data_IF_903870970179
#
_entry.id   IF_903870970179
#
_cell.length_a   1.000
_cell.length_b   1.000
_cell.length_c   1.000
_cell.angle_alpha   90.00
_cell.angle_beta   90.00
_cell.angle_gamma   90.00
#
_symmetry.space_group_name_H-M   'P 1'
#
loop_
_entity.id
_entity.type
_entity.pdbx_description
1 polymer ?
#
# COMPACT_ATOMS: atom_id res chain seq x y z
N UNK A 1 -19.28 -16.48 -12.96
CA UNK A 1 -19.52 -15.05 -11.87
C UNK A 1 -18.32 -14.35 -12.69
N UNK A 2 -18.74 -12.50 -12.60
CA UNK A 2 -17.93 -11.96 -13.35
C UNK A 2 -17.28 -10.95 -11.90
N UNK A 3 -15.75 -11.12 -11.59
CA UNK A 3 -15.06 -10.65 -10.36
C UNK A 3 -15.10 -8.50 -10.98
N UNK A 4 -15.66 -7.98 -10.17
CA UNK A 4 -15.27 -6.59 -10.64
C UNK A 4 -13.79 -5.81 -10.63
N UNK A 5 -13.91 -5.86 -8.87
CA UNK A 5 -12.42 -5.16 -8.61
C UNK A 5 -12.65 -5.95 -6.94
N UNK A 6 -11.27 -5.08 -6.68
CA UNK A 6 -10.76 -6.21 -5.54
C UNK A 6 -11.55 -4.90 -4.54
N UNK A 7 -12.43 -5.64 -3.22
CA UNK A 7 -12.93 -4.35 -2.33
C UNK A 7 -11.83 -4.29 -1.08
N UNK A 8 -11.30 -4.70 -0.58
CA UNK A 8 -10.07 -4.66 0.08
C UNK A 8 -9.15 -6.19 0.38
N UNK A 9 -7.91 -5.95 0.85
CA UNK A 9 -6.84 -6.95 1.21
C UNK A 9 -6.52 -6.62 2.45
N UNK A 10 -6.34 -7.68 3.34
CA UNK A 10 -5.91 -7.33 4.61
C UNK A 10 -4.01 -7.82 4.36
N UNK A 11 -3.38 -6.65 5.35
CA UNK A 11 -2.13 -6.69 5.50
C UNK A 11 -2.01 -7.04 7.07
N UNK A 12 -1.13 -8.24 7.44
CA UNK A 12 -0.91 -8.04 9.02
C UNK A 12 0.56 -6.82 9.45
N UNK A 13 0.32 -6.03 10.53
CA UNK A 13 1.23 -5.17 10.81
C UNK A 13 1.83 -5.55 12.27
N UNK A 14 3.03 -4.91 12.03
CA UNK A 14 3.55 -5.52 14.08
C UNK A 14 2.95 -4.30 14.57
N UNK A 15 3.24 -3.13 14.26
CA UNK A 15 3.08 -1.81 14.61
C UNK A 15 1.84 -1.05 14.06
N UNK A 16 0.59 -0.94 14.45
CA UNK A 16 -0.29 -0.13 14.18
C UNK A 16 -0.11 1.14 13.93
N UNK A 17 0.81 1.69 14.65
CA UNK A 17 0.98 2.81 14.89
C UNK A 17 2.07 3.60 13.48
N UNK A 18 2.97 3.09 13.45
CA UNK A 18 3.75 3.60 12.43
C UNK A 18 3.21 2.73 11.01
N UNK A 19 2.50 2.01 10.67
CA UNK A 19 1.72 1.78 9.67
C UNK A 19 1.05 2.38 9.50
N UNK A 20 -0.08 2.92 10.15
CA UNK A 20 -0.84 4.35 10.17
C UNK A 20 0.00 5.58 9.50
N UNK A 21 0.69 5.69 10.33
CA UNK A 21 1.61 6.88 9.95
C UNK A 21 1.58 6.86 8.56
N UNK A 22 2.59 5.91 8.09
CA UNK A 22 2.71 5.24 6.72
C UNK A 22 1.87 5.77 6.00
N UNK A 23 0.93 4.55 6.21
CA UNK A 23 -0.13 4.79 4.98
C UNK A 23 -0.79 5.99 4.37
N UNK A 24 -1.02 6.85 5.75
CA UNK A 24 -1.66 8.20 5.95
C UNK A 24 -0.87 9.34 5.55
N UNK A 25 0.12 9.27 6.36
CA UNK A 25 1.38 10.65 5.80
C UNK A 25 2.14 10.25 4.61
N UNK A 26 2.85 9.64 4.51
CA UNK A 26 3.57 9.06 3.17
C UNK A 26 2.89 8.67 1.87
N UNK A 27 1.50 8.17 2.09
CA UNK A 27 0.68 7.61 0.74
C UNK A 27 -0.82 8.18 0.63
N UNK A 28 -0.95 9.20 1.90
CA UNK A 28 -1.81 10.13 1.50
C UNK A 28 -3.88 9.25 1.88
N UNK A 29 -3.04 8.03 2.18
CA UNK A 29 -4.88 7.48 2.36
C UNK A 29 -5.54 8.22 3.85
N UNK A 30 -6.94 7.77 3.86
CA UNK A 30 -7.85 8.13 5.04
C UNK A 30 -7.48 6.96 5.80
N UNK A 31 -7.57 7.24 6.97
CA UNK A 31 -7.56 5.88 8.18
C UNK A 31 -8.95 6.00 8.66
N UNK A 32 -9.14 4.76 9.16
CA UNK A 32 -10.78 4.08 9.45
C UNK A 32 -10.28 3.42 10.20
N UNK A 33 -11.09 3.92 12.26
CA UNK A 33 -10.22 3.25 13.42
C UNK A 33 -11.69 2.77 14.05
N UNK A 34 -12.34 2.77 13.15
CA UNK A 34 -14.10 2.78 13.91
C UNK A 34 -14.05 1.18 14.38
N UNK A 35 -14.20 0.91 15.77
CA UNK A 35 -15.03 -0.06 16.01
C UNK A 35 -13.64 -1.15 16.74
N UNK A 36 -12.61 -0.34 17.05
CA UNK A 36 -11.32 -0.99 17.31
C UNK A 36 -10.68 -1.89 16.37
N UNK A 37 -11.18 -1.52 14.93
CA UNK A 37 -10.50 -1.96 13.55
C UNK A 37 -9.60 -0.88 13.22
N UNK A 38 -8.79 -1.70 12.01
CA UNK A 38 -8.21 -0.70 11.17
C UNK A 38 -7.78 -0.74 9.80
N UNK A 39 -7.49 0.25 9.11
CA UNK A 39 -8.37 0.22 7.94
C UNK A 39 -7.18 1.86 7.50
N UNK A 40 -6.77 1.09 6.16
CA UNK A 40 -6.86 2.44 5.66
C UNK A 40 -7.27 2.47 4.08
N UNK A 41 -8.03 3.85 3.35
CA UNK A 41 -8.94 3.57 2.37
C UNK A 41 -8.49 4.41 1.34
N UNK A 42 -8.67 4.59 -0.04
CA UNK A 42 -8.27 5.07 -1.12
C UNK A 42 -8.67 4.98 -2.31
N UNK A 43 -9.63 5.59 -3.37
CA UNK A 43 -10.61 5.28 -4.07
C UNK A 43 -12.04 4.86 -3.49
N UNK A 44 -12.11 3.52 -4.07
CA UNK A 44 -13.14 2.63 -3.70
C UNK A 44 -12.66 1.48 -2.91
N UNK A 45 -11.50 1.09 -2.26
CA UNK A 45 -11.10 0.31 -2.09
C UNK A 45 -10.12 0.51 -0.26
N UNK A 46 -9.72 -0.11 0.07
CA UNK A 46 -9.02 -0.38 1.74
C UNK A 46 -8.31 -1.70 1.42
N UNK A 47 -7.57 -0.73 2.56
CA UNK A 47 -6.30 -1.89 3.36
C UNK A 47 -6.83 -2.06 4.35
N UNK A 48 -7.76 -3.32 5.18
CA UNK A 48 -7.71 -4.16 6.54
C UNK A 48 -5.98 -4.12 7.01
N UNK A 49 -5.37 -3.43 8.28
CA UNK A 49 -4.26 -3.79 9.08
C UNK A 49 -4.84 -4.37 10.38
N UNK A 50 -4.35 -5.77 10.23
CA UNK A 50 -4.35 -6.45 11.26
C UNK A 50 -2.80 -6.52 12.54
N UNK A 51 -3.44 -6.23 13.33
CA UNK A 51 -1.97 -6.15 14.18
C UNK A 51 -1.90 -7.64 14.59
N UNK A 52 -0.38 -7.73 14.39
CA UNK A 52 0.05 -9.62 14.41
C UNK A 52 -0.67 -10.48 13.68
N UNK A 53 -0.64 -11.44 13.48
CA UNK A 53 -0.80 -12.10 12.89
C UNK A 53 -2.14 -12.74 12.85
N UNK A 54 -2.89 -13.39 11.83
CA UNK A 54 -4.53 -13.57 12.22
C UNK A 54 -5.00 -13.35 13.05
N UNK A 55 -5.04 -12.18 13.48
CA UNK A 55 -5.84 -11.19 14.79
C UNK A 55 -7.31 -11.55 14.79
N UNK A 56 -8.02 -11.56 13.37
CA UNK A 56 -9.43 -12.27 13.17
C UNK A 56 -9.41 -13.44 12.06
N UNK A 57 -10.21 -14.44 12.42
CA UNK A 57 -10.34 -15.18 11.57
C UNK A 57 -11.60 -15.40 11.11
N UNK A 58 -11.67 -15.43 10.00
CA UNK A 58 -11.19 -16.20 8.61
C UNK A 58 -9.51 -15.07 8.29
N UNK A 59 -9.05 -16.29 8.27
CA UNK A 59 -6.91 -15.67 7.88
C UNK A 59 -6.72 -15.92 6.58
N UNK A 60 -5.67 -15.55 6.37
CA UNK A 60 -4.96 -16.47 4.88
C UNK A 60 -4.22 -17.77 5.91
N UNK A 61 -3.60 -18.35 5.07
CA UNK A 61 -3.19 -19.87 5.90
C UNK A 61 -1.74 -19.43 6.01
N UNK A 62 -0.87 -18.80 6.06
CA UNK A 62 0.35 -18.43 5.85
C UNK A 62 0.54 -16.77 6.22
N UNK A 63 -0.30 -15.90 7.26
CA UNK A 63 -0.09 -15.11 7.68
C UNK A 63 1.41 -14.56 7.78
N UNK A 64 1.95 -13.34 7.55
CA UNK A 64 3.52 -13.09 7.59
C UNK A 64 3.51 -11.82 7.50
N UNK A 65 4.06 -10.76 8.30
CA UNK A 65 4.98 -9.21 7.80
C UNK A 65 5.55 -9.33 6.84
N UNK A 66 5.25 -8.33 6.47
CA UNK A 66 6.32 -7.71 5.19
C UNK A 66 6.27 -8.80 4.23
N UNK A 67 5.18 -9.35 3.81
CA UNK A 67 4.90 -10.66 2.91
C UNK A 67 4.30 -9.52 1.40
N UNK A 68 3.53 -8.77 1.24
CA UNK A 68 3.13 -8.39 0.51
C UNK A 68 3.82 -7.09 -0.31
N UNK A 69 3.25 -6.87 -1.35
CA UNK A 69 3.86 -6.62 -2.97
C UNK A 69 2.95 -5.94 -3.43
N UNK A 70 2.58 -5.04 -3.34
CA UNK A 70 1.56 -4.14 -4.17
C UNK A 70 1.93 -2.89 -5.34
N UNK A 71 1.21 -2.71 -6.07
CA UNK A 71 1.04 -1.67 -7.47
C UNK A 71 0.14 -0.87 -6.58
N UNK A 72 0.15 0.40 -6.10
CA UNK A 72 -0.91 1.45 -6.17
C UNK A 72 -0.76 2.53 -7.58
N UNK A 73 -2.08 2.90 -8.40
CA UNK A 73 -2.24 3.84 -9.25
C UNK A 73 -2.00 5.16 -8.45
N UNK A 74 -1.46 6.04 -9.14
CA UNK A 74 -2.01 7.53 -8.41
C UNK A 74 -1.83 8.26 -9.55
N UNK A 75 -2.21 9.31 -9.60
CA UNK A 75 -2.40 10.28 -10.95
C UNK A 75 -1.34 11.17 -10.34
N UNK A 76 -0.53 11.97 -11.91
CA UNK A 76 0.08 13.16 -11.58
C UNK A 76 1.09 12.97 -12.12
N UNK A 77 2.45 13.28 -11.81
CA UNK A 77 4.29 13.32 -12.45
C UNK A 77 4.68 12.41 -11.45
N UNK A 78 5.61 11.52 -12.09
CA UNK A 78 5.92 10.29 -11.35
C UNK A 78 7.34 10.98 -10.41
N UNK A 79 7.77 12.09 -11.32
CA UNK A 79 9.32 12.25 -10.97
C UNK A 79 9.06 13.38 -10.00
N UNK A 80 7.87 14.23 -9.29
CA UNK A 80 7.27 15.18 -8.45
C UNK A 80 6.90 13.89 -7.42
N UNK A 81 5.91 13.04 -7.45
CA UNK A 81 5.36 11.85 -6.30
C UNK A 81 7.01 11.49 -6.29
N UNK A 82 8.09 11.13 -6.61
CA UNK A 82 9.27 10.71 -5.65
C UNK A 82 9.84 11.20 -5.08
N UNK A 83 10.13 12.93 -5.36
CA UNK A 83 10.23 13.84 -4.73
C UNK A 83 9.52 14.26 -3.37
N UNK A 84 8.03 13.90 -3.06
CA UNK A 84 7.05 14.03 -2.42
C UNK A 84 7.53 12.60 -1.40
N UNK A 85 7.85 11.71 -1.69
CA UNK A 85 7.98 10.38 -1.15
C UNK A 85 9.37 10.41 -0.20
N UNK A 86 10.52 10.83 -0.75
CA UNK A 86 11.69 11.04 -0.71
C UNK A 86 11.84 12.18 0.41
N UNK A 87 11.23 13.39 0.30
CA UNK A 87 10.95 14.33 1.38
C UNK A 87 10.61 13.99 2.86
N UNK A 88 9.73 13.27 2.72
CA UNK A 88 9.11 12.37 4.21
C UNK A 88 9.75 11.21 4.59
N UNK A 89 11.15 11.09 3.98
CA UNK A 89 12.23 10.16 4.11
C UNK A 89 12.25 8.77 4.24
N UNK A 90 11.40 8.60 3.01
CA UNK A 90 11.50 7.41 2.71
C UNK A 90 12.36 7.15 1.67
N UNK A 91 13.73 5.95 1.53
CA UNK A 91 14.10 5.97 0.62
C UNK A 91 13.34 5.16 -0.54
N UNK A 92 13.73 5.86 -1.80
CA UNK A 92 13.14 4.75 -3.07
C UNK A 92 14.44 4.12 -3.56
N UNK A 93 13.97 2.41 -3.38
CA UNK A 93 14.57 1.08 -3.40
C UNK A 93 14.65 0.98 -5.21
N UNK A 94 13.84 1.49 -5.88
CA UNK A 94 14.24 1.17 -7.37
C UNK A 94 13.41 2.72 -8.21
N UNK A 95 13.90 2.88 -9.48
CA UNK A 95 12.77 3.97 -9.89
C UNK A 95 13.56 5.34 -10.21
N UNK A 96 13.27 6.10 -11.17
CA UNK A 96 12.12 5.98 -11.98
C UNK A 96 12.02 4.84 -12.91
N UNK A 97 11.03 3.72 -12.87
CA UNK A 97 11.21 2.35 -13.93
C UNK A 97 9.93 2.72 -14.75
N UNK A 98 10.08 2.14 -15.83
CA UNK A 98 8.61 1.55 -16.98
C UNK A 98 8.34 0.01 -16.72
N UNK A 99 7.49 -0.20 -16.40
CA UNK A 99 6.33 -1.23 -15.81
C UNK A 99 5.57 -1.65 -17.25
N UNK A 100 4.75 -2.75 -16.87
CA UNK A 100 3.80 -3.10 -17.30
C UNK A 100 2.65 -3.13 -16.35
N UNK A 101 1.35 -3.22 -16.77
CA UNK A 101 0.24 -2.88 -15.49
C UNK A 101 -0.82 -3.71 -16.22
N UNK A 102 -1.54 -3.58 -15.51
CA UNK A 102 -2.89 -4.13 -16.00
C UNK A 102 -3.64 -3.42 -17.11
N UNK A 103 -3.73 -2.52 -17.31
CA UNK A 103 -4.45 -1.13 -18.41
C UNK A 103 -3.33 -0.84 -19.11
N UNK A 104 -2.03 -1.34 -19.23
CA UNK A 104 -0.86 -0.88 -20.10
C UNK A 104 0.16 -0.44 -19.15
N UNK A 105 1.19 0.40 -19.86
CA UNK A 105 2.61 0.97 -19.81
C UNK A 105 2.76 1.94 -18.70
N UNK A 106 3.29 1.66 -17.12
CA UNK A 106 3.30 2.13 -16.01
C UNK A 106 4.47 3.12 -15.86
N UNK A 107 5.09 4.22 -15.42
CA UNK A 107 5.75 4.15 -14.81
C UNK A 107 5.96 4.16 -13.00
N UNK A 108 6.94 3.51 -12.60
CA UNK A 108 6.71 3.27 -11.23
C UNK A 108 8.38 3.74 -10.53
N UNK A 109 8.16 3.58 -9.05
CA UNK A 109 8.76 4.01 -7.85
C UNK A 109 8.38 3.15 -6.72
N UNK A 110 9.69 2.23 -6.18
CA UNK A 110 9.67 0.91 -5.08
C UNK A 110 10.16 1.34 -3.98
N UNK A 111 9.12 1.25 -2.94
CA UNK A 111 10.07 1.04 -1.47
C UNK A 111 9.48 0.21 -0.66
N UNK A 112 9.96 0.60 0.76
CA UNK A 112 9.23 0.01 1.79
C UNK A 112 8.37 0.43 2.61
N UNK A 113 7.48 0.02 3.24
CA UNK A 113 6.63 0.35 4.50
C UNK A 113 7.13 -0.17 5.55
N UNK A 114 6.67 0.05 7.58
CA UNK A 114 7.62 -0.16 7.89
C UNK A 114 7.49 -1.87 8.46
N UNK A 115 6.99 -2.48 7.66
CA UNK A 115 6.98 -4.14 8.34
C UNK A 115 8.03 -4.66 6.94
N UNK A 116 8.31 -4.01 5.76
CA UNK A 116 9.49 -4.50 4.69
C UNK A 116 8.20 -4.84 3.34
N UNK A 117 6.89 -4.84 3.06
CA UNK A 117 6.13 -5.01 2.25
C UNK A 117 6.38 -3.85 1.15
N UNK A 118 6.66 -4.51 0.09
CA UNK A 118 6.85 -3.85 -1.28
C UNK A 118 6.06 -3.23 -1.40
N UNK A 119 6.06 -1.73 -2.01
CA UNK A 119 5.05 -0.83 -2.22
C UNK A 119 5.36 -0.26 -3.58
N UNK A 120 4.94 -0.36 -5.03
CA UNK A 120 4.96 0.08 -6.25
C UNK A 120 3.78 1.26 -6.05
N UNK A 121 4.28 2.30 -6.58
CA UNK A 121 3.44 3.57 -7.07
C UNK A 121 3.83 3.83 -8.38
N UNK A 122 3.07 3.98 -9.02
CA UNK A 122 2.51 4.51 -10.65
C UNK A 122 1.49 5.13 -10.91
N UNK A 123 2.12 5.73 -12.34
CA UNK A 123 1.28 6.43 -13.06
C UNK A 123 1.44 5.74 -14.26
N UNK A 124 0.01 5.75 -14.96
CA UNK A 124 -0.11 5.33 -16.64
C UNK A 124 0.44 5.88 -17.34
N UNK A 125 1.44 5.50 -18.14
CA UNK A 125 2.33 6.30 -19.36
C UNK A 125 1.00 7.04 -20.44
#
# INVERSE_FOLDING_TARGET
MKIKNIDHIVIPVSDIDKSLHFFTEVLGMEADTSNQRFAVKFGNQKINLHVGKAQFLPAAKHPAFGSADICLLTEGNIEEIKVEVESKGIEIEVGIVQRRGAQGAIRSIYFRDPDGNLIEVSTLI
#
